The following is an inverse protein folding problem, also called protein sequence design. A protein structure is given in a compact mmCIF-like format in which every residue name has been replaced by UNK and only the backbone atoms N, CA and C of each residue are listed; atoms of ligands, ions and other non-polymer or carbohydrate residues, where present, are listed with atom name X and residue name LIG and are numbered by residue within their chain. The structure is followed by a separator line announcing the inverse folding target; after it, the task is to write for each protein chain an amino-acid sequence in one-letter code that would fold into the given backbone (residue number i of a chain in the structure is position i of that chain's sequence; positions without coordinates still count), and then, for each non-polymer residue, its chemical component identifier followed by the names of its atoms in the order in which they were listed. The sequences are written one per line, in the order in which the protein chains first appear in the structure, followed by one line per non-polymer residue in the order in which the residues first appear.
data_IF_754790028439
#
_entry.id   IF_754790028439
#
_cell.length_a   1.000
_cell.length_b   1.000
_cell.length_c   1.000
_cell.angle_alpha   90.00
_cell.angle_beta   90.00
_cell.angle_gamma   90.00
#
_symmetry.space_group_name_H-M   'P 1'
#
loop_
_entity.id
_entity.type
_entity.pdbx_description
1 polymer ?
#
# COMPACT_ATOMS: atom_id res chain seq x y z
N UNK A 1 -40.35 -35.59 33.88
CA UNK A 1 -40.08 -34.37 33.58
C UNK A 1 -40.08 -33.70 32.26
N UNK A 2 -41.09 -32.68 31.87
CA UNK A 2 -41.29 -32.97 29.95
C UNK A 2 -40.39 -31.43 29.45
N UNK A 3 -39.87 -30.75 30.53
CA UNK A 3 -39.66 -29.38 30.17
C UNK A 3 -38.18 -28.92 29.41
N UNK A 4 -37.29 -30.50 29.54
CA UNK A 4 -36.25 -30.26 28.93
C UNK A 4 -35.44 -30.55 27.45
N UNK A 5 -36.68 -31.80 26.71
CA UNK A 5 -36.37 -32.02 25.43
C UNK A 5 -36.51 -30.55 24.35
N UNK A 6 -37.73 -29.86 24.70
CA UNK A 6 -37.42 -28.18 23.53
C UNK A 6 -36.69 -27.81 24.04
N UNK A 7 -36.08 -27.27 24.84
CA UNK A 7 -34.63 -26.29 25.43
C UNK A 7 -33.38 -27.40 24.78
N UNK A 8 -33.03 -28.22 25.04
CA UNK A 8 -32.67 -29.39 24.27
C UNK A 8 -32.24 -28.44 22.91
N UNK A 9 -33.27 -28.89 22.29
CA UNK A 9 -33.74 -28.90 20.66
C UNK A 9 -33.70 -27.66 20.10
N UNK A 10 -33.84 -26.38 20.90
CA UNK A 10 -33.11 -24.71 20.45
C UNK A 10 -32.16 -24.71 20.92
N UNK A 11 -31.09 -25.06 21.90
CA UNK A 11 -29.64 -25.38 21.85
C UNK A 11 -28.74 -25.89 20.53
N UNK A 12 -29.75 -26.83 20.08
CA UNK A 12 -29.05 -27.63 18.63
C UNK A 12 -29.36 -27.16 17.42
N UNK A 13 -30.26 -26.03 17.46
CA UNK A 13 -30.59 -25.24 16.23
C UNK A 13 -29.88 -23.97 16.73
N UNK A 14 -29.47 -23.39 17.70
CA UNK A 14 -29.03 -22.47 17.57
C UNK A 14 -26.99 -22.61 17.52
N UNK A 15 -26.42 -23.67 18.11
CA UNK A 15 -25.14 -23.92 17.59
C UNK A 15 -25.29 -24.05 15.88
N UNK A 16 -26.27 -24.88 15.33
CA UNK A 16 -26.12 -25.43 13.53
C UNK A 16 -25.92 -23.74 12.97
N UNK A 17 -26.74 -22.86 13.78
CA UNK A 17 -26.76 -21.67 12.57
C UNK A 17 -25.52 -20.57 13.51
N UNK A 18 -24.96 -20.86 14.71
CA UNK A 18 -23.18 -20.33 15.07
C UNK A 18 -22.53 -21.02 13.73
N UNK A 19 -22.81 -21.99 13.36
CA UNK A 19 -21.91 -22.77 12.42
C UNK A 19 -21.79 -22.20 10.99
N UNK A 20 -23.30 -22.12 10.86
CA UNK A 20 -23.83 -21.48 9.67
C UNK A 20 -23.25 -20.14 9.64
N UNK A 21 -22.98 -19.00 10.45
CA UNK A 21 -22.92 -17.98 10.69
C UNK A 21 -21.00 -17.98 10.36
N UNK A 22 -20.91 -18.62 11.23
CA UNK A 22 -18.87 -19.10 11.30
C UNK A 22 -18.57 -19.08 9.64
N UNK A 23 -18.99 -20.39 9.35
CA UNK A 23 -18.40 -20.20 7.79
C UNK A 23 -18.59 -19.51 6.81
N UNK A 24 -19.74 -18.29 7.38
CA UNK A 24 -19.77 -17.22 6.20
C UNK A 24 -18.84 -16.02 6.70
N UNK A 25 -18.75 -16.10 7.31
CA UNK A 25 -17.40 -15.24 8.34
C UNK A 25 -16.45 -15.30 7.41
N UNK A 26 -16.13 -16.84 7.04
CA UNK A 26 -15.18 -16.99 7.04
C UNK A 26 -14.86 -16.95 5.49
N UNK A 27 -16.27 -17.59 4.62
CA UNK A 27 -16.06 -17.07 2.89
C UNK A 27 -15.83 -15.58 3.11
N UNK A 28 -16.65 -14.76 3.75
CA UNK A 28 -16.89 -12.98 3.42
C UNK A 28 -15.17 -12.87 3.87
N UNK A 29 -14.71 -13.14 4.54
CA UNK A 29 -13.33 -12.88 4.63
C UNK A 29 -12.21 -12.84 3.52
N UNK A 30 -12.11 -14.18 3.23
CA UNK A 30 -11.48 -14.66 2.58
C UNK A 30 -11.98 -14.14 0.86
N UNK A 31 -12.92 -13.65 0.32
CA UNK A 31 -13.66 -12.76 -0.47
C UNK A 31 -13.28 -11.32 -0.56
N UNK A 32 -12.98 -10.67 0.50
CA UNK A 32 -12.71 -9.45 1.24
C UNK A 32 -10.95 -9.37 0.80
N UNK A 33 -10.18 -10.67 1.25
CA UNK A 33 -8.68 -10.28 1.54
C UNK A 33 -8.05 -10.43 -0.41
N UNK A 34 -9.19 -11.48 -1.07
CA UNK A 34 -8.82 -11.25 -2.90
C UNK A 34 -9.05 -9.87 -3.30
N UNK A 35 -10.35 -9.38 -3.07
CA UNK A 35 -10.61 -8.02 -3.57
C UNK A 35 -9.74 -7.17 -2.98
N UNK A 36 -9.55 -7.03 -1.90
CA UNK A 36 -8.25 -5.93 -1.32
C UNK A 36 -7.05 -6.31 -2.47
N UNK A 37 -6.74 -7.97 -2.59
CA UNK A 37 -5.80 -8.11 -3.16
C UNK A 37 -5.75 -7.24 -4.52
N UNK A 38 -7.46 -7.60 -5.65
CA UNK A 38 -7.17 -6.75 -7.22
C UNK A 38 -7.03 -5.66 -6.85
N UNK A 39 -7.49 -5.15 -5.69
CA UNK A 39 -8.34 -3.41 -5.81
C UNK A 39 -6.76 -2.82 -5.78
N UNK A 40 -5.68 -2.94 -4.62
CA UNK A 40 -4.33 -2.93 -4.54
C UNK A 40 -3.35 -2.82 -5.71
N UNK A 41 -3.16 -3.92 -6.63
CA UNK A 41 -2.97 -3.91 -8.01
C UNK A 41 -3.41 -3.03 -9.19
N UNK A 42 -5.02 -3.15 -9.16
CA UNK A 42 -4.98 -1.79 -10.07
C UNK A 42 -4.54 -0.84 -9.53
N UNK A 43 -4.59 -0.01 -8.22
CA UNK A 43 -3.93 1.40 -7.35
C UNK A 43 -2.76 1.43 -7.86
N UNK A 44 -1.88 0.25 -7.90
CA UNK A 44 -0.50 0.11 -8.14
C UNK A 44 -0.25 0.48 -9.67
N UNK A 45 -0.82 0.21 -10.73
CA UNK A 45 -1.10 0.16 -12.02
C UNK A 45 -1.92 1.67 -12.52
N UNK A 46 -2.38 1.99 -11.91
CA UNK A 46 -3.02 3.51 -12.22
C UNK A 46 -2.24 4.83 -11.68
N UNK A 47 -1.18 4.69 -10.53
CA UNK A 47 -0.62 5.56 -10.45
C UNK A 47 1.02 5.34 -10.95
N UNK A 48 1.28 4.07 -11.17
CA UNK A 48 2.69 3.80 -12.36
C UNK A 48 1.96 4.46 -13.72
N UNK A 49 1.14 4.14 -14.40
CA UNK A 49 0.40 4.85 -14.91
C UNK A 49 0.82 6.74 -15.37
N UNK A 50 -0.28 7.13 -14.52
CA UNK A 50 0.04 8.55 -13.62
C UNK A 50 1.51 8.93 -14.16
N UNK A 51 2.64 8.00 -13.23
CA UNK A 51 3.67 8.60 -13.42
C UNK A 51 4.52 8.87 -14.92
N UNK A 52 3.92 8.06 -15.70
CA UNK A 52 4.52 8.19 -16.75
C UNK A 52 3.95 8.88 -17.95
N UNK A 53 2.75 9.49 -17.48
CA UNK A 53 1.98 10.55 -17.98
C UNK A 53 2.44 12.28 -17.59
N UNK A 54 3.12 11.99 -16.39
CA UNK A 54 3.79 13.24 -15.81
C UNK A 54 5.05 13.91 -16.75
N UNK A 55 5.27 14.82 -17.68
CA UNK A 55 6.73 15.57 -18.36
C UNK A 55 8.36 14.77 -17.76
N UNK A 56 7.94 15.14 -16.45
CA UNK A 56 9.45 15.12 -15.91
C UNK A 56 9.57 13.23 -15.78
N UNK A 57 8.61 12.37 -16.35
CA UNK A 57 9.02 11.19 -16.92
C UNK A 57 9.92 10.64 -17.92
N UNK A 58 9.77 11.12 -18.56
CA UNK A 58 10.39 11.39 -20.01
C UNK A 58 12.08 12.34 -19.81
N UNK A 59 12.50 12.85 -18.96
CA UNK A 59 13.67 13.19 -18.62
C UNK A 59 14.68 11.50 -18.54
N UNK A 60 15.70 11.82 -18.86
CA UNK A 60 16.91 10.34 -18.22
C UNK A 60 17.44 10.53 -16.93
N UNK A 61 18.04 9.46 -16.45
CA UNK A 61 18.24 9.59 -15.00
C UNK A 61 19.68 10.44 -14.65
N UNK A 62 20.25 10.65 -15.66
CA UNK A 62 21.32 11.81 -15.46
C UNK A 62 20.64 13.33 -15.05
N UNK A 63 19.50 13.65 -15.70
CA UNK A 63 18.60 15.11 -15.29
C UNK A 63 18.03 15.24 -14.49
N UNK A 64 17.69 13.71 -14.04
CA UNK A 64 16.71 13.67 -12.79
C UNK A 64 18.20 14.04 -11.93
N UNK A 65 18.69 13.44 -11.76
CA UNK A 65 19.59 13.55 -10.51
C UNK A 65 20.37 14.75 -10.63
N UNK A 66 20.51 15.29 -11.33
CA UNK A 66 20.94 16.62 -11.37
C UNK A 66 20.10 17.70 -11.38
N UNK A 67 19.04 17.28 -11.04
CA UNK A 67 17.66 18.26 -10.16
C UNK A 67 18.21 17.78 -8.71
N UNK A 68 18.08 16.51 -8.38
CA UNK A 68 17.93 16.17 -6.94
C UNK A 68 19.01 16.72 -6.64
N UNK A 69 20.54 16.63 -6.72
CA UNK A 69 21.68 17.25 -6.51
C UNK A 69 21.54 18.72 -6.38
N UNK A 70 20.84 19.42 -7.07
CA UNK A 70 20.00 21.03 -7.00
C UNK A 70 19.65 21.21 -5.87
N UNK A 71 18.04 20.19 -5.12
CA UNK A 71 17.36 20.44 -5.11
C UNK A 71 17.79 20.06 -3.12
N UNK A 72 19.08 19.13 -2.80
CA UNK A 72 19.53 18.85 -1.66
C UNK A 72 20.65 20.17 -1.71
N UNK A 73 21.24 20.53 -2.67
CA UNK A 73 22.13 21.76 -2.48
C UNK A 73 21.73 23.14 -1.90
N UNK A 74 20.34 23.13 -2.18
CA UNK A 74 19.54 24.45 -1.93
C UNK A 74 18.04 24.20 -1.49
N UNK A 75 17.90 23.85 -0.49
CA UNK A 75 17.06 23.13 0.13
C UNK A 75 15.82 24.13 0.44
N UNK A 76 14.38 24.68 0.46
CA UNK A 76 13.67 25.71 0.59
C UNK A 76 13.48 25.62 2.12
N UNK A 77 13.53 24.99 2.95
CA UNK A 77 13.57 24.82 4.33
C UNK A 77 14.80 24.15 5.07
N UNK A 78 15.30 24.58 6.07
CA UNK A 78 16.39 23.62 6.95
C UNK A 78 16.32 22.68 7.82
N UNK A 79 14.65 22.25 7.67
CA UNK A 79 14.42 21.07 8.60
C UNK A 79 14.28 19.85 7.17
N UNK A 80 14.09 20.03 6.04
CA UNK A 80 13.44 19.29 5.20
C UNK A 80 14.83 18.23 4.56
N UNK A 81 14.47 16.79 4.79
CA UNK A 81 14.92 15.87 4.55
C UNK A 81 14.81 15.25 2.82
N UNK A 82 15.21 16.48 2.53
CA UNK A 82 15.17 16.39 0.30
C UNK A 82 15.44 14.92 0.12
N UNK A 83 16.61 14.09 0.15
CA UNK A 83 17.05 13.07 -0.67
C UNK A 83 15.84 11.87 -0.47
N UNK A 84 15.21 11.98 1.53
CA UNK A 84 14.48 11.17 1.65
C UNK A 84 12.79 11.49 0.85
N UNK A 85 12.73 12.58 1.05
CA UNK A 85 11.45 12.88 0.29
C UNK A 85 11.50 12.37 -1.15
N UNK A 86 12.41 12.97 -1.72
CA UNK A 86 13.06 12.63 -3.59
C UNK A 86 12.42 10.95 -3.64
N UNK A 87 13.51 10.24 -2.56
CA UNK A 87 13.00 8.85 -2.59
C UNK A 87 11.67 8.09 -2.63
N UNK A 88 10.23 9.14 -1.96
CA UNK A 88 9.45 8.60 -2.01
C UNK A 88 8.60 8.96 -2.96
N UNK A 89 8.75 9.24 -3.84
CA UNK A 89 8.06 9.97 -4.90
C UNK A 89 7.30 9.17 -6.01
N UNK A 90 8.10 8.37 -6.33
CA UNK A 90 8.04 7.40 -7.02
C UNK A 90 9.02 5.72 -6.95
N UNK A 91 8.88 5.14 -7.80
CA UNK A 91 9.74 3.94 -7.79
C UNK A 91 11.12 3.92 -8.50
N UNK A 92 11.19 4.60 -9.44
CA UNK A 92 11.94 5.37 -10.39
C UNK A 92 12.94 6.43 -10.26
N UNK A 93 12.05 7.30 -9.45
CA UNK A 93 13.26 8.26 -8.08
C UNK A 93 13.44 7.90 -7.18
N UNK A 94 13.00 6.56 -6.19
CA UNK A 94 13.74 5.56 -5.42
C UNK A 94 14.97 5.17 -5.67
N UNK A 95 14.73 4.65 -7.32
CA UNK A 95 16.04 3.92 -7.89
C UNK A 95 17.36 5.00 -7.73
N UNK A 96 16.83 6.09 -8.76
CA UNK A 96 18.09 6.58 -8.81
C UNK A 96 18.44 7.66 -7.52
N UNK A 97 17.71 7.67 -6.45
CA UNK A 97 18.30 8.10 -5.16
C UNK A 97 18.74 7.56 -4.52
N UNK A 98 18.76 6.40 -4.35
CA UNK A 98 19.27 4.73 -3.90
C UNK A 98 20.97 4.94 -4.74
N UNK A 99 20.58 4.44 -5.80
CA UNK A 99 22.02 4.45 -6.55
C UNK A 99 23.26 5.61 -6.44
N UNK A 100 22.62 6.76 -5.74
CA UNK A 100 23.57 8.06 -6.09
C UNK A 100 23.72 8.73 -4.06
N UNK A 101 24.89 8.10 -4.02
CA UNK A 101 25.35 8.05 -2.49
C UNK A 101 25.68 9.86 -2.50
N UNK A 102 25.84 10.66 -3.60
CA UNK A 102 25.87 11.98 -3.19
C UNK A 102 25.37 12.63 -2.54
N UNK A 103 23.48 12.15 -2.87
CA UNK A 103 22.40 12.86 -2.32
C UNK A 103 22.53 12.64 -0.80
N UNK A 104 23.36 11.92 0.09
CA UNK A 104 23.02 11.16 1.19
C UNK A 104 24.42 11.94 2.15
N UNK A 105 24.76 12.61 1.61
CA UNK A 105 26.19 13.11 2.31
C UNK A 105 26.21 14.18 3.30
N UNK A 106 24.69 14.68 3.55
CA UNK A 106 24.65 15.74 4.00
C UNK A 106 23.15 15.27 5.25
N UNK A 107 22.84 13.81 4.83
CA UNK A 107 21.87 13.38 5.81
C UNK A 107 23.12 12.91 6.90
#
# INVERSE_FOLDING_TARGET
MPVLDPLKQEIRQLERREDLLQSNIKQLQVLLEETQASLSEKRIKATTLQNLLAPVSRLPNEMLLAIFEEAVSSPPEKEMWVPIDISHVCHRWREVAISSPRLWRHI
#
